data_IF_910826267346
#
_entry.id   IF_910826267346
#
_cell.length_a   1.000
_cell.length_b   1.000
_cell.length_c   1.000
_cell.angle_alpha   90.00
_cell.angle_beta   90.00
_cell.angle_gamma   90.00
#
_symmetry.space_group_name_H-M   'P 1'
#
loop_
_entity.id
_entity.type
_entity.pdbx_description
1 polymer ?
#
# COMPACT_ATOMS: atom_id res chain seq x y z
N UNK A 1 -9.72 10.20 7.68
CA UNK A 1 -9.10 9.16 6.77
C UNK A 1 -10.76 8.48 6.29
N UNK A 2 -10.49 8.64 5.09
CA UNK A 2 -11.72 7.78 4.01
C UNK A 2 -11.25 7.10 3.42
N UNK A 3 -12.09 5.77 3.51
CA UNK A 3 -11.91 4.49 2.55
C UNK A 3 -12.42 4.71 1.15
N UNK A 4 -11.76 4.43 0.17
CA UNK A 4 -11.39 4.63 -1.04
C UNK A 4 -11.98 3.01 -1.66
N UNK A 5 -13.21 3.53 -2.23
CA UNK A 5 -13.91 2.36 -3.34
C UNK A 5 -13.70 2.42 -4.42
N UNK A 6 -13.58 3.29 -4.98
CA UNK A 6 -13.04 3.22 -6.24
C UNK A 6 -11.94 3.28 -6.89
N UNK A 7 -10.77 2.16 -6.64
CA UNK A 7 -9.83 1.87 -7.02
C UNK A 7 -10.09 0.59 -7.97
N UNK A 8 -8.83 0.26 -8.72
CA UNK A 8 -8.96 -1.30 -8.80
C UNK A 8 -7.21 -1.72 -9.06
N UNK A 9 -7.23 -3.03 -8.71
CA UNK A 9 -6.07 -3.83 -8.04
C UNK A 9 -6.06 -4.60 -9.39
N UNK A 10 -4.96 -4.92 -9.77
CA UNK A 10 -4.71 -5.68 -11.32
C UNK A 10 -3.01 -6.28 -11.37
N UNK A 11 -2.68 -7.36 -11.59
CA UNK A 11 -1.71 -7.97 -12.09
C UNK A 11 -0.65 -7.18 -12.56
N UNK A 12 0.46 -7.12 -12.38
CA UNK A 12 1.45 -6.13 -13.50
C UNK A 12 1.53 -7.18 -15.15
N UNK A 13 1.95 -6.83 -15.87
CA UNK A 13 1.67 -7.41 -17.52
C UNK A 13 3.25 -8.17 -17.18
N UNK A 14 3.29 -8.99 -17.97
CA UNK A 14 4.37 -10.03 -17.79
C UNK A 14 5.27 -9.07 -18.97
N UNK A 15 5.25 -8.76 -19.75
CA UNK A 15 5.55 -7.93 -20.45
C UNK A 15 6.90 -6.86 -19.14
N UNK A 16 5.64 -6.09 -18.86
CA UNK A 16 6.31 -4.96 -18.07
C UNK A 16 7.37 -5.63 -17.06
N UNK A 17 6.96 -6.73 -16.56
CA UNK A 17 7.93 -7.63 -15.49
C UNK A 17 9.15 -7.77 -15.99
N UNK A 18 9.28 -8.34 -17.23
CA UNK A 18 10.30 -8.92 -17.56
C UNK A 18 11.35 -7.68 -18.51
N UNK A 19 10.63 -6.62 -18.61
CA UNK A 19 11.79 -5.44 -18.91
C UNK A 19 12.12 -4.33 -17.86
N UNK A 20 11.55 -4.76 -16.93
CA UNK A 20 12.02 -4.41 -15.06
C UNK A 20 13.07 -5.57 -14.60
N UNK A 21 13.12 -6.55 -15.24
CA UNK A 21 14.09 -7.94 -14.73
C UNK A 21 13.25 -8.21 -13.56
N UNK A 22 11.81 -8.43 -13.56
CA UNK A 22 11.28 -8.91 -12.53
C UNK A 22 10.46 -10.01 -12.73
N UNK A 23 10.80 -11.45 -12.28
CA UNK A 23 9.91 -12.68 -12.70
C UNK A 23 8.82 -12.87 -11.71
N UNK A 24 8.56 -12.41 -10.83
CA UNK A 24 7.47 -12.59 -9.64
C UNK A 24 6.51 -11.69 -9.90
N UNK A 25 5.40 -11.99 -10.11
CA UNK A 25 3.78 -11.23 -10.37
C UNK A 25 3.95 -10.34 -9.38
N UNK A 26 4.38 -8.96 -9.57
CA UNK A 26 3.42 -7.63 -9.16
C UNK A 26 2.24 -7.39 -8.95
N UNK A 27 1.90 -6.39 -8.43
CA UNK A 27 0.69 -5.65 -8.19
C UNK A 27 0.97 -4.25 -8.56
N UNK A 28 -0.43 -3.61 -9.32
CA UNK A 28 -0.75 -2.60 -9.45
C UNK A 28 -2.16 -1.90 -9.35
N UNK A 29 -1.85 -0.71 -8.25
CA UNK A 29 -3.78 -0.23 -8.26
C UNK A 29 -3.89 1.11 -8.76
N UNK A 30 -5.03 1.37 -9.36
CA UNK A 30 -5.55 1.86 -10.36
C UNK A 30 -6.36 3.15 -9.17
N UNK A 31 -6.31 4.31 -8.95
CA UNK A 31 -7.15 5.40 -8.59
C UNK A 31 -7.37 6.47 -9.45
N UNK A 32 -8.73 6.88 -9.05
CA UNK A 32 -8.77 8.29 -9.58
C UNK A 32 -9.09 9.53 -8.22
N UNK A 33 -8.37 10.50 -8.59
CA UNK A 33 -8.81 11.87 -7.50
C UNK A 33 -9.06 12.85 -8.62
N UNK A 34 -8.69 14.54 -7.80
CA UNK A 34 -8.89 15.54 -8.62
C UNK A 34 -8.29 15.86 -9.76
N UNK A 35 -6.51 14.96 -10.25
CA UNK A 35 -5.80 15.70 -10.72
C UNK A 35 -5.85 14.23 -11.66
N UNK A 36 -6.26 13.41 -11.52
CA UNK A 36 -6.32 12.23 -12.70
C UNK A 36 -6.38 11.01 -12.56
N UNK A 37 -6.23 9.98 -13.37
CA UNK A 37 -5.86 8.50 -13.19
C UNK A 37 -4.83 8.41 -12.98
N UNK A 38 -4.28 7.79 -11.78
CA UNK A 38 -3.05 7.37 -11.37
C UNK A 38 -2.91 5.94 -11.85
N UNK A 39 -1.87 5.22 -11.42
CA UNK A 39 -1.43 4.51 -11.95
C UNK A 39 -0.35 3.98 -11.27
N UNK A 40 -0.08 2.82 -9.75
CA UNK A 40 1.11 2.71 -9.22
C UNK A 40 1.26 1.38 -8.87
N UNK A 41 2.54 0.69 -8.64
CA UNK A 41 2.85 -0.16 -8.75
C UNK A 41 3.09 -0.64 -6.83
N UNK A 42 2.69 -1.71 -6.75
CA UNK A 42 2.28 -1.95 -5.09
C UNK A 42 3.99 -2.75 -5.31
N UNK A 43 4.18 -2.78 -4.06
CA UNK A 43 5.67 -3.69 -3.34
C UNK A 43 4.85 -5.05 -2.47
N UNK A 44 3.56 -4.94 -2.89
CA UNK A 44 2.50 -6.00 -1.81
C UNK A 44 2.23 -7.19 -3.45
N UNK A 45 2.44 -7.92 -2.59
CA UNK A 45 1.93 -9.44 -3.72
C UNK A 45 0.69 -9.72 -3.60
N UNK A 46 0.17 -10.77 -2.94
CA UNK A 46 -0.89 -11.60 -2.81
C UNK A 46 -1.58 -10.80 -1.30
N UNK A 47 -2.32 -10.08 -0.55
CA UNK A 47 -2.51 -9.21 0.29
C UNK A 47 -3.40 -8.82 0.21
N UNK A 48 -3.99 -8.74 1.47
CA UNK A 48 -5.11 -8.26 2.08
C UNK A 48 -4.80 -6.70 1.33
N UNK A 49 -5.37 -5.80 0.98
CA UNK A 49 -5.01 -4.20 0.56
C UNK A 49 -6.17 -3.46 0.84
N UNK A 50 -5.98 -2.61 1.95
CA UNK A 50 -6.74 -1.87 2.42
C UNK A 50 -6.31 -0.16 1.63
N UNK A 51 -7.02 0.60 1.14
CA UNK A 51 -6.59 1.65 0.39
C UNK A 51 -7.76 2.71 1.40
N UNK A 52 -7.00 3.74 1.70
CA UNK A 52 -7.61 5.45 2.05
C UNK A 52 -7.15 6.70 1.63
N UNK A 53 -7.61 7.90 1.87
CA UNK A 53 -7.76 9.05 1.58
C UNK A 53 -7.28 9.83 2.50
N UNK A 54 -6.71 10.98 2.68
CA UNK A 54 -6.34 11.64 3.81
C UNK A 54 -5.42 12.62 3.70
N UNK A 55 -6.09 13.94 3.82
CA UNK A 55 -5.45 15.12 3.29
C UNK A 55 -4.65 15.98 1.57
N UNK A 56 -5.16 14.78 0.39
CA UNK A 56 -4.85 14.42 -0.63
C UNK A 56 -3.88 13.12 -0.60
N UNK A 57 -3.07 12.70 0.05
CA UNK A 57 -2.91 11.53 -0.04
C UNK A 57 -3.35 10.27 -0.18
N UNK A 58 -2.89 9.19 -1.13
CA UNK A 58 -3.74 8.01 -1.43
C UNK A 58 -2.69 7.06 -0.30
N UNK A 59 -3.39 6.21 0.58
CA UNK A 59 -2.67 5.41 1.45
C UNK A 59 -3.21 3.88 1.56
N UNK A 60 -1.92 3.02 0.62
CA UNK A 60 -2.46 1.86 0.56
C UNK A 60 -1.86 1.01 1.38
N UNK A 61 -2.46 0.30 2.25
CA UNK A 61 -2.03 -0.49 3.40
C UNK A 61 -2.42 -2.19 2.69
N UNK A 62 -1.11 -2.61 2.45
CA UNK A 62 -1.42 -3.97 2.33
C UNK A 62 -0.77 -4.65 3.95
N UNK A 63 -1.34 -6.05 3.95
CA UNK A 63 -1.16 -6.64 5.11
C UNK A 63 -1.57 -8.27 4.64
N UNK A 64 -0.60 -9.23 5.61
CA UNK A 64 -0.35 -10.81 4.91
C UNK A 64 -0.12 -11.14 6.34
N UNK A 65 -1.12 -11.86 6.75
CA UNK A 65 -0.97 -12.48 8.22
C UNK A 65 -0.17 -13.79 7.97
N UNK A 66 -0.46 -14.58 7.30
CA UNK A 66 0.24 -15.29 6.61
C UNK A 66 2.08 -15.29 6.63
N UNK A 67 2.68 -14.28 6.33
CA UNK A 67 3.64 -14.05 6.27
C UNK A 67 4.23 -13.01 7.40
N UNK A 68 3.36 -12.67 8.19
CA UNK A 68 3.52 -11.60 9.39
C UNK A 68 4.07 -10.35 8.97
N UNK A 69 3.59 -9.66 7.88
CA UNK A 69 4.13 -8.11 7.63
C UNK A 69 3.00 -7.27 7.12
N UNK A 70 3.48 -6.18 7.25
CA UNK A 70 2.61 -4.89 6.83
C UNK A 70 3.55 -4.31 6.05
N UNK A 71 3.06 -3.29 5.14
CA UNK A 71 3.19 -2.53 4.48
C UNK A 71 2.25 -1.17 3.70
N UNK A 72 2.78 -0.07 4.16
CA UNK A 72 2.11 1.18 3.86
C UNK A 72 2.73 1.78 2.84
N UNK A 73 1.98 1.84 1.84
CA UNK A 73 3.06 2.63 0.43
C UNK A 73 1.94 3.93 0.11
N UNK A 74 2.32 5.25 0.03
CA UNK A 74 1.51 6.74 0.08
C UNK A 74 2.07 7.35 -1.23
N UNK A 75 0.87 7.95 -1.98
CA UNK A 75 0.96 8.33 -3.19
C UNK A 75 0.36 9.94 -3.11
N UNK A 76 0.83 10.94 -3.34
CA UNK A 76 0.39 12.04 -4.35
C UNK A 76 0.23 12.18 -5.32
N UNK A 77 -0.94 12.09 -6.04
CA UNK A 77 -1.12 11.93 -7.12
C UNK A 77 -0.43 10.91 -7.89
N UNK A 78 0.61 10.89 -9.06
CA UNK A 78 1.47 10.25 -10.15
C UNK A 78 2.40 9.73 -9.14
N UNK A 79 3.03 10.67 -7.94
CA UNK A 79 4.17 10.83 -7.21
C UNK A 79 4.20 9.54 -5.61
N UNK A 80 4.86 8.57 -5.45
CA UNK A 80 5.20 8.19 -4.54
C UNK A 80 5.82 9.00 -3.24
N UNK A 81 5.08 9.42 -2.16
CA UNK A 81 5.65 10.14 -1.35
C UNK A 81 6.61 9.55 -0.06
N UNK A 82 5.78 8.42 0.63
CA UNK A 82 6.42 7.58 1.08
C UNK A 82 6.05 6.21 1.46
N UNK A 83 6.80 5.41 1.92
CA UNK A 83 6.74 4.11 2.21
C UNK A 83 7.23 3.28 3.36
N UNK A 84 6.74 2.42 3.78
CA UNK A 84 7.56 1.49 5.05
C UNK A 84 6.84 0.11 4.94
N UNK A 85 7.48 -0.99 5.25
CA UNK A 85 7.22 -2.12 5.42
C UNK A 85 8.02 -2.87 6.55
N UNK A 86 7.39 -3.10 7.12
CA UNK A 86 7.84 -4.00 8.83
C UNK A 86 7.50 -5.10 8.82
N UNK A 87 7.93 -6.33 9.10
CA UNK A 87 7.44 -8.02 9.23
C UNK A 87 8.14 -8.30 10.59
N UNK A 88 7.77 -8.81 10.78
CA UNK A 88 7.79 -9.99 12.17
C UNK A 88 7.64 -9.19 13.73
N UNK A 89 8.56 -9.14 14.63
CA UNK A 89 8.59 -8.51 15.53
C UNK A 89 8.36 -7.23 15.09
N UNK A 90 9.16 -6.54 14.23
CA UNK A 90 8.51 -5.16 13.87
C UNK A 90 7.10 -4.83 13.82
N UNK A 91 6.08 -5.63 13.79
CA UNK A 91 4.82 -5.29 13.63
C UNK A 91 4.41 -5.32 15.04
N UNK A 92 4.88 -5.98 15.64
CA UNK A 92 4.36 -5.74 17.31
C UNK A 92 4.69 -4.12 18.19
N UNK A 93 5.98 -4.40 17.58
CA UNK A 93 7.24 -3.57 18.31
C UNK A 93 6.21 -1.78 17.98
N UNK A 94 5.80 -1.87 16.43
CA UNK A 94 5.43 -0.27 16.25
C UNK A 94 3.52 -0.55 16.44
N UNK A 95 3.01 -1.70 16.28
CA UNK A 95 1.12 -1.28 16.60
C UNK A 95 1.23 -1.86 18.18
N UNK A 96 1.90 -2.22 18.76
CA UNK A 96 1.95 -2.92 19.86
C UNK A 96 0.39 -3.65 20.25
N UNK A 97 -0.20 -3.77 19.45
CA UNK A 97 -1.01 -5.33 19.06
C UNK A 97 -1.96 -5.37 18.20
N UNK A 98 -2.45 -6.52 17.87
CA UNK A 98 -2.07 -6.95 16.98
C UNK A 98 -4.35 -6.58 16.39
N UNK A 99 -5.01 -6.30 16.82
CA UNK A 99 -6.28 -6.38 16.60
C UNK A 99 -6.84 -4.85 15.83
N UNK A 100 -5.79 -4.06 15.31
CA UNK A 100 -6.19 -2.83 14.65
C UNK A 100 -6.67 -2.25 13.46
N UNK A 101 -7.54 -1.65 13.72
CA UNK A 101 -8.13 -1.47 12.21
C UNK A 101 -7.70 -0.99 11.48
N UNK A 102 -7.79 -1.24 10.14
CA UNK A 102 -6.68 -0.50 9.03
C UNK A 102 -6.10 0.72 8.81
N UNK A 103 -7.11 1.94 9.17
CA UNK A 103 -7.10 3.43 8.97
C UNK A 103 -6.44 3.15 10.62
N UNK A 104 -6.03 2.79 11.89
CA UNK A 104 -5.25 2.59 12.85
C UNK A 104 -4.05 2.49 12.45
N UNK A 105 -3.99 1.71 11.79
CA UNK A 105 -2.91 0.60 11.61
C UNK A 105 -1.87 1.69 10.90
N UNK A 106 -2.74 2.34 10.05
CA UNK A 106 -2.27 3.57 8.69
C UNK A 106 -1.64 4.41 9.33
N UNK A 107 -2.51 5.16 10.43
CA UNK A 107 -2.51 6.33 11.50
C UNK A 107 -0.56 5.99 11.95
N UNK A 108 -0.71 5.59 12.60
CA UNK A 108 0.66 5.14 12.96
C UNK A 108 1.87 4.99 12.48
N UNK A 109 1.90 3.70 11.29
CA UNK A 109 2.21 3.90 10.22
C UNK A 109 2.94 5.42 9.26
N UNK A 110 2.23 6.42 9.56
CA UNK A 110 2.42 7.55 8.47
C UNK A 110 3.03 7.96 9.55
N UNK A 111 3.66 8.19 11.14
CA UNK A 111 4.57 8.39 12.06
C UNK A 111 5.73 8.58 11.52
N UNK A 112 6.24 7.86 10.79
CA UNK A 112 7.33 7.07 10.33
C UNK A 112 7.71 7.54 8.48
N UNK A 113 6.40 8.13 8.23
CA UNK A 113 7.15 8.63 6.89
C UNK A 113 6.99 9.81 6.64
N UNK A 114 8.07 10.58 6.36
CA UNK A 114 8.46 12.02 6.18
C UNK A 114 7.57 13.07 5.16
#
# INVERSE_FOLDING_TARGET
MKRVKNYRITKEATKEMIAGGRFNPGLKITFRDRLGQHTHKLAAGEDDIHVYREAGLTCVLSVNERLGYIGLEVFEGDQTVGDIFLQGNQVKEVLGREDLAPFTIIRRLMEFIG
#
